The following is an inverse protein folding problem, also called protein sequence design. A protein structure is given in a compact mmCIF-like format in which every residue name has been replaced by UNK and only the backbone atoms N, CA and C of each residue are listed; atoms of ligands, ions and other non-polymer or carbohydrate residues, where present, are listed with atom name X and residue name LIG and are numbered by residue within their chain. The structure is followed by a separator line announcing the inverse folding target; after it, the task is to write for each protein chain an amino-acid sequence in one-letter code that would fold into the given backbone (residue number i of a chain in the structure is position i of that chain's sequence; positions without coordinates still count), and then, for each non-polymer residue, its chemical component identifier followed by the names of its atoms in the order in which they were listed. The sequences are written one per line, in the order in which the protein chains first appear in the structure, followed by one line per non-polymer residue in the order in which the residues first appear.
data_IF_349406727832
#
_entry.id   IF_349406727832
#
_cell.length_a   1.000
_cell.length_b   1.000
_cell.length_c   1.000
_cell.angle_alpha   90.00
_cell.angle_beta   90.00
_cell.angle_gamma   90.00
#
_symmetry.space_group_name_H-M   'P 1'
#
loop_
_entity.id
_entity.type
_entity.pdbx_description
1 polymer ?
#
# COMPACT_ATOMS: atom_id res chain seq x y z
N UNK A 1 25.21 11.77 0.20
CA UNK A 1 24.08 12.14 0.83
C UNK A 1 23.07 11.91 0.02
N UNK A 2 21.83 11.91 0.44
CA UNK A 2 21.13 11.75 -0.73
C UNK A 2 20.85 12.77 -0.91
N UNK A 3 20.43 13.32 -2.21
CA UNK A 3 20.14 14.44 -2.93
C UNK A 3 18.84 14.34 -3.37
N UNK A 4 18.08 15.65 -2.62
CA UNK A 4 16.84 16.16 -3.08
C UNK A 4 16.43 16.58 -4.43
N UNK A 5 15.72 16.42 -5.04
CA UNK A 5 15.67 16.90 -6.44
C UNK A 5 15.53 17.93 -6.58
N UNK A 6 15.11 19.15 -5.45
CA UNK A 6 15.19 20.65 -5.19
C UNK A 6 16.26 21.06 -4.34
N UNK A 7 16.98 19.77 -3.66
CA UNK A 7 18.26 20.66 -3.34
C UNK A 7 19.23 21.66 -3.80
N UNK A 8 19.67 22.67 -3.15
CA UNK A 8 20.80 23.67 -3.58
C UNK A 8 21.83 23.59 -2.78
N UNK A 9 21.97 22.98 -2.10
CA UNK A 9 23.45 22.15 -1.40
C UNK A 9 23.39 22.79 -0.45
N UNK A 10 22.21 23.25 0.66
CA UNK A 10 22.32 23.76 1.88
C UNK A 10 21.72 22.79 2.99
N UNK A 11 22.37 22.38 4.01
CA UNK A 11 21.94 21.98 5.02
C UNK A 11 20.65 21.87 5.54
N UNK A 12 19.55 21.63 5.38
CA UNK A 12 17.81 21.51 6.09
C UNK A 12 17.81 21.63 7.24
N UNK A 13 17.22 22.71 8.33
CA UNK A 13 17.51 22.54 9.59
C UNK A 13 16.36 21.10 9.93
N UNK A 14 16.89 20.32 10.77
CA UNK A 14 16.47 19.11 11.60
C UNK A 14 14.61 19.45 11.79
N UNK A 15 14.64 20.83 12.66
CA UNK A 15 12.97 21.00 13.22
C UNK A 15 12.25 21.26 11.58
N UNK A 16 12.63 21.78 10.97
CA UNK A 16 11.83 22.00 9.18
C UNK A 16 11.61 20.94 8.58
N UNK A 17 12.60 19.99 8.66
CA UNK A 17 12.77 18.93 7.73
C UNK A 17 11.46 17.85 8.43
N UNK A 18 11.82 17.68 10.21
CA UNK A 18 10.27 16.85 10.74
C UNK A 18 9.53 17.83 10.89
N UNK A 19 8.94 18.99 10.76
CA UNK A 19 7.65 19.38 10.45
C UNK A 19 7.49 19.46 8.64
N UNK A 20 7.86 19.11 7.88
CA UNK A 20 7.78 19.07 6.53
C UNK A 20 7.52 17.73 6.03
N UNK A 21 8.14 16.46 6.81
CA UNK A 21 7.87 15.23 5.83
C UNK A 21 6.92 14.71 6.92
N UNK A 22 7.03 14.77 8.55
CA UNK A 22 6.05 14.65 9.52
C UNK A 22 6.97 13.07 9.60
N UNK A 23 5.24 12.23 9.24
CA UNK A 23 5.49 10.68 9.32
C UNK A 23 5.46 9.78 8.35
N UNK A 24 5.51 10.76 7.14
CA UNK A 24 5.21 10.10 5.94
C UNK A 24 6.59 9.12 5.22
N UNK A 25 7.43 8.69 5.80
CA UNK A 25 8.32 7.94 5.80
C UNK A 25 7.85 6.07 6.87
N UNK A 26 6.90 6.46 7.57
CA UNK A 26 6.41 5.65 8.34
C UNK A 26 5.18 5.31 7.43
N UNK A 27 4.40 5.91 6.63
CA UNK A 27 3.25 5.66 6.21
C UNK A 27 3.32 5.23 4.69
N UNK A 28 4.45 5.98 3.92
CA UNK A 28 4.87 5.60 2.63
C UNK A 28 5.29 4.52 2.04
N UNK A 29 6.15 3.75 3.14
CA UNK A 29 6.56 2.22 3.03
C UNK A 29 5.01 1.47 2.29
N UNK A 30 4.05 1.79 2.95
CA UNK A 30 2.92 0.67 2.60
C UNK A 30 2.54 0.84 0.93
N UNK A 31 3.29 2.39 0.59
CA UNK A 31 2.93 2.55 -1.25
C UNK A 31 3.79 1.73 -2.13
N UNK A 32 4.93 1.81 -1.11
CA UNK A 32 6.47 0.86 -1.93
C UNK A 32 5.83 0.14 -3.21
N UNK A 33 5.37 -0.75 -2.73
CA UNK A 33 5.01 -2.08 -3.78
C UNK A 33 4.36 -1.66 -5.26
N UNK A 34 3.19 -0.43 -4.62
CA UNK A 34 2.64 -0.26 -6.04
C UNK A 34 2.83 0.92 -6.46
N UNK A 35 3.69 1.91 -6.24
CA UNK A 35 4.58 3.03 -6.93
C UNK A 35 5.84 2.05 -8.05
N UNK A 36 6.86 0.87 -7.24
CA UNK A 36 7.05 -0.02 -8.20
C UNK A 36 6.30 -0.49 -9.03
N UNK A 37 5.08 -0.65 -9.10
CA UNK A 37 4.05 -1.33 -10.04
C UNK A 37 3.86 -0.87 -11.18
N UNK A 38 3.60 0.70 -10.89
CA UNK A 38 3.28 2.33 -11.54
C UNK A 38 3.99 2.27 -12.00
N UNK A 39 5.19 2.54 -11.66
CA UNK A 39 6.52 2.58 -12.51
C UNK A 39 6.77 1.99 -13.60
N UNK A 40 7.06 0.35 -13.30
CA UNK A 40 6.82 -0.32 -14.37
C UNK A 40 5.81 -0.44 -15.42
N UNK A 41 4.80 -0.13 -15.31
CA UNK A 41 3.75 0.75 -16.40
C UNK A 41 4.23 1.73 -17.13
N UNK A 42 4.80 3.07 -16.06
CA UNK A 42 4.88 4.50 -16.87
C UNK A 42 6.09 4.04 -17.96
N UNK A 43 7.54 3.27 -17.09
CA UNK A 43 8.96 3.37 -18.34
C UNK A 43 7.97 2.24 -19.34
N UNK A 44 7.45 1.64 -19.16
CA UNK A 44 6.72 0.65 -20.60
C UNK A 44 5.86 1.69 -21.73
N UNK A 45 5.52 2.56 -20.78
CA UNK A 45 4.69 3.78 -21.59
C UNK A 45 5.87 4.40 -22.21
N UNK A 46 6.94 5.03 -21.44
CA UNK A 46 7.61 5.90 -22.37
C UNK A 46 8.33 4.83 -23.28
N UNK A 47 8.63 3.96 -23.03
CA UNK A 47 9.46 3.25 -23.86
C UNK A 47 8.42 2.91 -25.18
N UNK A 48 7.16 2.74 -25.40
CA UNK A 48 6.44 2.96 -26.53
C UNK A 48 6.12 4.56 -27.28
N UNK A 49 6.27 5.20 -26.94
CA UNK A 49 6.30 6.46 -27.28
C UNK A 49 7.48 7.37 -27.33
N UNK A 50 8.49 6.54 -27.57
CA UNK A 50 10.11 6.97 -27.94
C UNK A 50 10.51 7.92 -26.89
N UNK A 51 10.45 7.91 -25.48
CA UNK A 51 10.72 9.05 -24.64
C UNK A 51 11.70 8.18 -23.77
N UNK A 52 12.01 6.29 -23.89
CA UNK A 52 13.19 5.73 -23.42
C UNK A 52 13.15 4.76 -24.59
N UNK A 53 14.52 4.75 -24.70
CA UNK A 53 15.21 3.75 -25.62
C UNK A 53 15.24 2.45 -25.25
N UNK A 54 14.43 1.55 -26.23
CA UNK A 54 14.66 -0.36 -26.26
C UNK A 54 15.31 -0.76 -25.36
N UNK A 55 16.98 -0.45 -25.25
CA UNK A 55 17.06 -1.52 -24.27
C UNK A 55 17.43 -0.76 -22.82
N UNK A 56 16.72 0.08 -22.51
CA UNK A 56 16.68 1.09 -21.60
C UNK A 56 15.69 0.13 -20.59
N UNK A 57 14.88 -0.40 -21.29
CA UNK A 57 13.59 -0.91 -20.75
C UNK A 57 13.48 -2.24 -19.85
N UNK A 58 14.05 -3.28 -20.14
CA UNK A 58 14.38 -4.78 -19.84
C UNK A 58 15.39 -3.96 -18.57
N UNK A 59 16.78 -3.18 -18.20
CA UNK A 59 16.97 -3.67 -16.78
C UNK A 59 16.18 -2.47 -15.86
N UNK A 60 15.92 -1.45 -16.70
CA UNK A 60 14.39 -0.58 -15.57
C UNK A 60 13.38 -1.86 -14.89
N UNK A 61 13.05 -2.48 -15.79
CA UNK A 61 11.98 -2.93 -15.34
C UNK A 61 12.44 -4.03 -14.61
N UNK A 62 13.74 -4.99 -14.50
CA UNK A 62 14.22 -5.91 -13.49
C UNK A 62 14.96 -5.34 -12.36
N UNK A 63 15.16 -4.05 -12.40
CA UNK A 63 15.14 -3.58 -10.91
C UNK A 63 13.65 -3.18 -10.37
N UNK A 64 13.21 -2.21 -10.75
CA UNK A 64 11.85 -2.55 -10.42
C UNK A 64 10.99 -3.49 -9.50
N UNK A 65 10.93 -4.32 -10.57
CA UNK A 65 10.37 -5.44 -9.86
C UNK A 65 11.60 -6.20 -8.46
N UNK A 66 12.47 -6.01 -8.48
CA UNK A 66 13.20 -6.29 -7.24
C UNK A 66 13.02 -5.35 -6.17
N UNK A 67 13.02 -4.18 -6.20
CA UNK A 67 12.43 -3.10 -5.79
C UNK A 67 11.01 -3.60 -4.72
N UNK A 68 9.79 -4.08 -6.04
CA UNK A 68 8.68 -4.54 -5.85
C UNK A 68 8.53 -5.80 -4.43
N UNK A 69 9.68 -6.70 -4.97
CA UNK A 69 9.59 -8.29 -3.71
C UNK A 69 10.21 -7.60 -2.79
N UNK A 70 11.39 -6.36 -2.93
CA UNK A 70 11.56 -6.29 -1.27
C UNK A 70 10.71 -5.22 -0.66
N UNK A 71 9.57 -4.73 -1.12
CA UNK A 71 8.52 -3.91 -0.61
C UNK A 71 7.43 -5.13 -0.57
N UNK A 72 7.18 -6.11 -0.96
CA UNK A 72 6.26 -6.95 -0.84
C UNK A 72 6.28 -8.25 0.22
N UNK A 73 7.93 -8.13 0.66
CA UNK A 73 8.68 -9.33 1.78
C UNK A 73 8.64 -8.18 3.31
N UNK A 74 8.05 -6.62 3.00
CA UNK A 74 8.32 -5.66 4.30
C UNK A 74 9.39 -5.59 4.41
N UNK A 75 10.71 -6.00 4.21
CA UNK A 75 11.94 -5.15 3.95
C UNK A 75 12.73 -3.76 3.17
N UNK A 76 11.59 -3.06 2.97
CA UNK A 76 11.87 -1.32 2.04
C UNK A 76 11.48 -0.31 3.04
N UNK A 77 12.29 0.20 3.30
CA UNK A 77 13.21 1.40 3.81
C UNK A 77 13.10 2.46 3.40
N UNK A 78 12.49 3.61 3.75
CA UNK A 78 13.11 4.92 2.86
C UNK A 78 14.34 5.66 4.13
N UNK A 79 15.24 5.75 3.63
CA UNK A 79 16.23 5.99 4.01
C UNK A 79 16.41 7.31 4.28
N UNK A 80 17.29 7.62 6.00
CA UNK A 80 17.36 9.12 6.36
C UNK A 80 17.77 10.12 5.66
N UNK A 81 16.92 11.25 5.20
CA UNK A 81 17.43 12.70 4.58
C UNK A 81 16.58 12.44 3.47
N UNK A 82 15.81 10.89 2.78
CA UNK A 82 14.93 11.06 1.96
C UNK A 82 13.60 11.76 2.04
N UNK A 83 12.71 12.12 0.96
CA UNK A 83 11.53 12.78 1.80
C UNK A 83 10.84 11.43 1.66
N UNK A 84 10.70 10.88 0.72
CA UNK A 84 8.94 9.98 0.33
C UNK A 84 9.37 8.65 -0.33
N UNK A 85 8.60 7.64 -0.66
CA UNK A 85 8.82 6.70 -1.23
C UNK A 85 9.32 6.81 -2.66
N UNK A 86 8.51 7.52 -3.42
CA UNK A 86 9.06 8.11 -5.08
C UNK A 86 10.68 8.70 -4.59
N UNK A 87 11.71 9.08 -3.91
CA UNK A 87 12.35 9.12 -4.36
C UNK A 87 13.35 8.71 -3.64
N UNK A 88 13.23 7.38 -2.46
CA UNK A 88 13.76 6.28 -2.37
C UNK A 88 13.63 5.08 -3.33
N UNK A 89 12.87 4.74 -4.57
CA UNK A 89 12.79 4.16 -5.71
C UNK A 89 13.58 5.11 -6.57
N UNK A 90 13.96 6.25 -6.64
CA UNK A 90 14.53 6.92 -7.78
C UNK A 90 16.09 6.94 -7.22
N UNK A 91 16.11 6.97 -6.17
CA UNK A 91 17.42 6.89 -5.32
C UNK A 91 18.33 5.60 -5.62
N UNK A 92 17.37 4.04 -5.22
CA UNK A 92 17.88 3.10 -5.86
C UNK A 92 17.96 2.52 -7.12
N UNK A 93 17.04 3.05 -7.86
CA UNK A 93 17.22 3.17 -9.52
C UNK A 93 18.52 3.75 -10.00
N UNK A 94 18.77 4.51 -9.77
CA UNK A 94 20.01 5.52 -10.09
C UNK A 94 21.12 5.20 -9.21
N UNK A 95 21.50 4.66 -8.07
CA UNK A 95 22.62 4.19 -7.41
C UNK A 95 22.86 2.74 -8.41
N UNK A 96 21.70 1.93 -8.87
CA UNK A 96 22.19 0.72 -9.80
C UNK A 96 22.43 0.97 -11.05
N UNK A 97 21.72 2.29 -11.68
CA UNK A 97 21.60 1.96 -13.25
C UNK A 97 22.27 3.53 -13.56
N UNK A 98 22.56 4.68 -12.69
CA UNK A 98 23.03 5.64 -13.10
C UNK A 98 21.42 6.33 -13.60
N UNK A 99 22.33 7.38 -14.77
CA UNK A 99 21.01 8.60 -15.01
C UNK A 99 20.00 7.50 -15.73
N UNK A 100 20.00 6.63 -16.11
CA UNK A 100 19.01 5.75 -16.67
C UNK A 100 17.88 5.78 -15.33
N UNK A 101 18.35 5.73 -14.19
CA UNK A 101 17.29 5.95 -13.67
C UNK A 101 16.47 6.99 -13.08
N UNK A 102 17.02 7.94 -13.48
CA UNK A 102 16.28 9.19 -13.32
C UNK A 102 15.06 9.76 -13.76
N UNK A 103 15.07 8.61 -15.06
CA UNK A 103 14.11 8.83 -16.65
C UNK A 103 12.92 8.22 -15.96
N UNK A 104 12.82 7.28 -14.89
CA UNK A 104 11.70 6.81 -14.47
C UNK A 104 10.74 7.73 -14.30
N UNK A 105 11.17 9.51 -13.75
CA UNK A 105 10.42 10.59 -13.20
C UNK A 105 9.77 11.05 -14.54
N UNK A 106 10.20 10.70 -15.90
CA UNK A 106 9.73 11.93 -17.28
C UNK A 106 8.40 12.08 -17.45
N UNK A 107 7.89 13.08 -17.48
CA UNK A 107 6.46 13.36 -18.01
C UNK A 107 5.75 13.08 -16.91
N UNK A 108 5.83 12.82 -15.60
CA UNK A 108 4.54 12.63 -14.26
C UNK A 108 5.07 13.73 -13.34
N UNK A 109 4.47 13.35 -12.71
CA UNK A 109 4.36 14.58 -11.25
C UNK A 109 4.14 13.56 -10.02
N UNK A 110 4.94 13.88 -8.83
CA UNK A 110 4.49 12.75 -7.42
C UNK A 110 2.94 12.81 -7.68
N UNK A 111 2.10 13.92 -7.79
CA UNK A 111 0.30 13.45 -7.59
C UNK A 111 0.09 12.23 -8.68
N UNK A 112 0.91 12.36 -9.59
CA UNK A 112 0.27 11.07 -11.03
C UNK A 112 0.53 9.50 -9.92
N UNK A 113 2.00 9.78 -9.24
CA UNK A 113 2.33 8.53 -8.59
C UNK A 113 1.45 8.40 -7.43
N UNK A 114 1.00 9.26 -6.22
CA UNK A 114 0.39 8.96 -5.37
C UNK A 114 -0.73 8.46 -5.37
N UNK A 115 -1.11 9.02 -6.52
CA UNK A 115 -2.77 9.02 -6.42
C UNK A 115 -3.06 7.85 -7.09
N UNK A 116 -2.26 7.01 -7.99
CA UNK A 116 -1.81 5.84 -8.54
C UNK A 116 -1.92 4.82 -7.33
N UNK A 117 -1.09 5.18 -6.85
CA UNK A 117 -0.49 3.95 -5.69
C UNK A 117 -2.06 3.84 -4.22
N UNK A 118 -2.52 5.00 -4.59
CA UNK A 118 -3.47 5.15 -3.50
C UNK A 118 -4.69 4.17 -4.02
N UNK A 119 -4.81 4.12 -5.25
CA UNK A 119 -6.28 3.42 -5.50
C UNK A 119 -5.47 2.18 -5.38
N UNK A 120 -4.47 1.91 -6.10
CA UNK A 120 -3.90 0.46 -5.81
C UNK A 120 -3.87 -0.19 -4.53
N UNK A 121 -3.26 0.43 -3.48
CA UNK A 121 -3.51 0.47 -2.34
C UNK A 121 -4.81 0.20 -1.58
N UNK A 122 -6.28 0.74 -1.83
CA UNK A 122 -7.58 1.15 -1.68
C UNK A 122 -8.24 -0.54 -2.12
N UNK A 123 -7.82 -0.40 -3.37
CA UNK A 123 -8.23 -1.73 -4.02
C UNK A 123 -7.85 -2.91 -3.15
N UNK A 124 -6.64 -3.48 -3.07
CA UNK A 124 -5.85 -4.37 -2.58
C UNK A 124 -6.44 -4.34 -0.88
N UNK A 125 -6.28 -3.51 -0.46
CA UNK A 125 -7.21 -3.89 1.30
C UNK A 125 -8.63 -3.88 1.28
N UNK A 126 -9.65 -3.06 0.43
CA UNK A 126 -10.97 -3.81 -0.17
C UNK A 126 -10.72 -5.43 0.04
N UNK A 127 -10.06 -6.17 -0.73
CA UNK A 127 -10.16 -7.39 -1.09
C UNK A 127 -10.24 -7.70 0.16
N UNK A 128 -9.14 -7.43 1.29
CA UNK A 128 -8.77 -7.98 2.36
C UNK A 128 -9.96 -8.38 3.19
N UNK A 129 -10.58 -6.98 3.30
CA UNK A 129 -11.69 -6.64 3.95
C UNK A 129 -12.83 -7.46 3.76
N UNK A 130 -12.91 -7.54 2.46
CA UNK A 130 -14.36 -8.66 1.72
C UNK A 130 -13.70 -10.26 2.00
N UNK A 131 -12.81 -10.71 2.30
CA UNK A 131 -12.31 -11.56 2.32
C UNK A 131 -12.39 -12.00 3.87
N UNK A 132 -11.88 -11.34 4.65
CA UNK A 132 -12.21 -11.10 6.45
C UNK A 132 -13.86 -11.22 6.46
N UNK A 133 -14.69 -10.17 6.05
CA UNK A 133 -15.93 -10.04 6.38
C UNK A 133 -16.34 -11.90 5.73
N UNK A 134 -15.89 -12.31 4.89
CA UNK A 134 -16.49 -13.17 4.29
C UNK A 134 -16.48 -14.57 5.41
N UNK A 135 -14.86 -14.87 5.96
CA UNK A 135 -14.48 -15.66 6.79
C UNK A 135 -14.99 -15.38 8.56
N UNK A 136 -15.36 -14.12 8.60
CA UNK A 136 -16.36 -14.15 10.10
C UNK A 136 -18.23 -14.68 10.02
N UNK A 137 -18.70 -14.18 8.80
CA UNK A 137 -19.74 -14.52 8.07
C UNK A 137 -19.97 -15.90 7.79
N UNK A 138 -18.60 -17.14 7.68
CA UNK A 138 -18.79 -18.37 7.87
C UNK A 138 -18.59 -18.97 9.14
N UNK A 139 -17.35 -18.27 9.79
CA UNK A 139 -18.11 -18.83 11.24
C UNK A 139 -19.17 -18.23 12.29
N UNK A 140 -19.64 -17.54 11.86
CA UNK A 140 -21.16 -16.90 12.54
C UNK A 140 -22.29 -17.81 12.25
N UNK A 141 -22.34 -18.62 10.43
CA UNK A 141 -23.25 -19.15 9.97
C UNK A 141 -23.08 -20.77 10.83
N UNK A 142 -21.56 -21.39 10.77
CA UNK A 142 -20.88 -22.46 11.43
C UNK A 142 -21.60 -22.35 13.18
N UNK A 143 -21.43 -21.34 13.73
CA UNK A 143 -22.05 -20.94 15.19
C UNK A 143 -23.48 -21.36 15.04
N UNK A 144 -24.19 -20.70 14.20
CA UNK A 144 -25.50 -20.35 14.16
C UNK A 144 -25.80 -22.29 14.23
N UNK A 145 -25.56 -22.81 13.22
CA UNK A 145 -25.86 -24.29 12.88
C UNK A 145 -25.36 -25.46 13.98
N UNK A 146 -24.36 -25.31 14.84
CA UNK A 146 -23.43 -25.57 16.00
C UNK A 146 -24.38 -25.32 17.07
N UNK A 147 -24.99 -24.34 17.63
CA UNK A 147 -26.39 -23.67 18.62
C UNK A 147 -27.31 -23.79 18.40
N UNK A 148 -28.08 -24.30 17.30
CA UNK A 148 -29.28 -23.66 17.01
C UNK A 148 -30.49 -24.09 17.96
N UNK A 149 -30.08 -25.43 18.78
CA UNK A 149 -30.94 -26.09 19.65
C UNK A 149 -30.41 -25.72 21.02
N UNK A 150 -29.57 -24.63 21.40
CA UNK A 150 -29.26 -24.44 22.83
C UNK A 150 -29.83 -22.98 22.96
N UNK A 151 -30.92 -23.53 23.73
CA UNK A 151 -31.88 -22.17 23.90
C UNK A 151 -31.44 -21.45 25.12
N UNK A 152 -31.41 -20.09 24.52
CA UNK A 152 -31.06 -18.43 25.85
C UNK A 152 -32.37 -17.66 25.90
N UNK A 153 -32.56 -17.02 27.22
CA UNK A 153 -33.29 -16.53 27.28
C UNK A 153 -33.19 -14.64 26.45
N UNK A 154 -34.26 -14.27 25.72
CA UNK A 154 -34.10 -13.59 24.38
C UNK A 154 -34.55 -12.23 25.75
N UNK A 155 -33.82 -11.16 25.10
CA UNK A 155 -33.74 -9.65 26.44
C UNK A 155 -34.52 -8.51 25.59
N UNK A 156 -35.67 -7.44 26.35
CA UNK A 156 -35.92 -6.76 26.04
C UNK A 156 -35.98 -5.66 27.16
N UNK A 157 -35.64 -4.42 27.17
CA UNK A 157 -35.57 -3.20 27.87
C UNK A 157 -34.68 -3.93 29.45
N UNK A 158 -33.36 -4.96 28.91
CA UNK A 158 -32.70 -5.44 30.46
C UNK A 158 -33.66 -6.51 30.55
N UNK A 159 -34.56 -6.84 30.06
CA UNK A 159 -35.43 -7.70 31.27
C UNK A 159 -35.84 -9.13 30.19
N UNK A 160 -36.11 -10.39 30.81
CA UNK A 160 -36.48 -11.73 30.10
C UNK A 160 -37.70 -11.21 29.56
N UNK A 161 -37.84 -11.68 28.17
CA UNK A 161 -38.95 -11.45 27.04
C UNK A 161 -39.52 -12.87 26.79
N UNK A 162 -38.50 -13.15 25.79
CA UNK A 162 -39.05 -13.85 24.89
C UNK A 162 -38.37 -15.32 24.96
N UNK A 163 -38.62 -16.67 24.32
CA UNK A 163 -37.22 -17.59 24.17
C UNK A 163 -36.68 -17.34 22.98
N UNK A 164 -35.14 -17.51 23.10
CA UNK A 164 -34.23 -17.39 21.67
C UNK A 164 -33.30 -18.92 22.04
N UNK A 165 -32.26 -18.68 20.72
CA UNK A 165 -31.21 -19.39 21.16
C UNK A 165 -30.17 -19.35 20.81
N UNK A 166 -28.94 -19.94 21.16
CA UNK A 166 -27.61 -18.96 20.51
C UNK A 166 -27.53 -19.31 19.53
N UNK A 167 -28.44 -20.23 18.19
CA UNK A 167 -28.28 -20.23 17.07
C UNK A 167 -28.51 -18.81 16.21
N UNK A 168 -30.13 -18.47 16.74
CA UNK A 168 -30.54 -17.18 16.54
C UNK A 168 -29.82 -15.88 16.37
N UNK A 169 -29.21 -16.04 18.00
CA UNK A 169 -28.06 -14.89 18.23
C UNK A 169 -26.79 -14.90 17.70
N UNK A 170 -26.21 -15.73 17.32
CA UNK A 170 -25.06 -15.93 16.11
C UNK A 170 -26.03 -15.74 14.35
N UNK A 171 -26.92 -16.21 14.48
CA UNK A 171 -27.68 -15.69 12.82
C UNK A 171 -27.63 -14.04 12.59
N UNK A 172 -28.24 -13.78 13.84
CA UNK A 172 -28.48 -12.17 13.71
C UNK A 172 -26.87 -11.52 13.57
N UNK A 173 -25.88 -11.66 13.78
CA UNK A 173 -24.87 -11.19 13.37
C UNK A 173 -24.19 -11.62 12.35
N UNK A 174 -24.68 -12.63 11.68
CA UNK A 174 -24.00 -13.01 9.90
C UNK A 174 -24.92 -11.76 9.38
N UNK A 175 -26.21 -11.48 9.66
CA UNK A 175 -26.83 -10.83 8.63
C UNK A 175 -26.68 -8.98 8.78
#
# INVERSE_FOLDING_TARGET
MAQKLWDKGKATNEEIERFTVGRDREMDVYLAKYDALGSMAHITMLESIGLLEKEELPPLLAELKQIYHVAESGEFVIEEGVEDVHSQIELMLTRRLGDMGKKIHSGRSRNDQVLLDMKLFTRDKLKEVVAGVYELFSVLIAQSNKYKDVMMPGYTHLQVAMPSSFGLWFGAYAE
#
